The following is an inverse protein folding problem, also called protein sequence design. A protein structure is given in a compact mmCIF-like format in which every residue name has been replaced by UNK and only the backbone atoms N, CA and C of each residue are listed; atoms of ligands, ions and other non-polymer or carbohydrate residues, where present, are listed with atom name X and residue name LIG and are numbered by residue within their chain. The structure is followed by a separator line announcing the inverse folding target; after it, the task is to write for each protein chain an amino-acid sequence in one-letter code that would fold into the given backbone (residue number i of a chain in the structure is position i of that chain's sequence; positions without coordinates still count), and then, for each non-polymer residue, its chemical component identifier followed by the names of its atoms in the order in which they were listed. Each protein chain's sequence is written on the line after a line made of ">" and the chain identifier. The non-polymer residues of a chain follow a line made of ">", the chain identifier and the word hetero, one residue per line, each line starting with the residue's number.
data_IF_018942270948
#
_entry.id   IF_018942270948
#
_cell.length_a   1.000
_cell.length_b   1.000
_cell.length_c   1.000
_cell.angle_alpha   90.00
_cell.angle_beta   90.00
_cell.angle_gamma   90.00
#
_symmetry.space_group_name_H-M   'P 1'
#
loop_
_entity.id
_entity.type
_entity.pdbx_description
1 polymer ?
#
# COMPACT_ATOMS: atom_id res chain seq x y z
N UNK A 1 26.29 -8.53 21.61
CA UNK A 1 26.79 -7.07 20.78
C UNK A 1 26.22 -6.37 20.26
N UNK A 2 26.30 -5.10 20.81
CA UNK A 2 25.62 -3.48 20.38
C UNK A 2 26.84 -3.09 20.21
N UNK A 3 26.75 -1.72 18.94
CA UNK A 3 27.91 -0.87 18.97
C UNK A 3 27.59 0.17 19.65
N UNK A 4 28.39 0.88 20.23
CA UNK A 4 28.65 1.83 21.30
C UNK A 4 29.08 3.06 20.45
N UNK A 5 29.40 3.34 18.93
CA UNK A 5 29.49 4.24 18.99
C UNK A 5 28.96 4.28 17.22
N UNK A 6 28.88 5.40 16.82
CA UNK A 6 28.51 5.79 15.19
C UNK A 6 29.78 5.24 14.20
N UNK A 7 30.73 4.73 14.60
CA UNK A 7 31.62 4.27 13.56
C UNK A 7 31.46 2.86 13.40
N UNK A 8 31.20 2.36 14.97
CA UNK A 8 30.84 0.86 15.10
C UNK A 8 29.94 0.18 13.99
N UNK A 9 28.35 1.30 13.73
CA UNK A 9 27.52 1.07 12.98
C UNK A 9 27.85 0.46 11.83
N UNK A 10 27.46 -0.40 11.40
CA UNK A 10 27.53 -1.32 9.50
C UNK A 10 26.57 -0.59 8.66
N UNK A 11 27.05 -0.94 7.80
CA UNK A 11 25.67 -0.42 6.40
C UNK A 11 25.16 1.02 6.57
N UNK A 12 24.43 1.34 6.08
CA UNK A 12 23.82 2.76 6.27
C UNK A 12 24.59 4.11 5.94
N UNK A 13 25.39 3.51 4.45
CA UNK A 13 26.15 4.92 4.29
C UNK A 13 25.38 6.21 3.77
N UNK A 14 24.18 5.86 3.85
CA UNK A 14 23.98 6.98 2.96
C UNK A 14 22.69 8.14 4.35
N UNK A 15 22.97 7.69 5.47
CA UNK A 15 22.74 8.23 6.75
C UNK A 15 23.81 8.70 7.16
N UNK A 16 24.83 7.63 7.54
CA UNK A 16 25.94 7.50 8.52
C UNK A 16 27.31 8.16 7.59
N UNK A 17 27.29 8.25 6.36
CA UNK A 17 28.64 8.59 5.54
C UNK A 17 28.82 9.94 5.29
N UNK A 18 29.64 10.30 4.95
CA UNK A 18 30.77 12.08 5.20
C UNK A 18 29.60 13.33 5.12
N UNK A 19 28.74 12.64 3.82
CA UNK A 19 27.52 13.68 3.35
C UNK A 19 26.34 13.05 4.13
N UNK A 20 26.18 11.84 5.15
CA UNK A 20 24.76 11.53 5.44
C UNK A 20 24.00 12.36 6.34
N UNK A 21 22.89 12.75 6.44
CA UNK A 21 22.15 13.61 6.84
C UNK A 21 22.16 13.20 7.62
N UNK A 22 22.12 12.21 8.64
CA UNK A 22 22.32 11.85 10.73
C UNK A 22 23.68 12.60 11.11
N UNK A 23 24.25 12.17 10.52
CA UNK A 23 26.00 12.08 11.12
C UNK A 23 25.82 13.84 11.17
N UNK A 24 25.38 14.48 10.37
CA UNK A 24 25.35 16.28 10.03
C UNK A 24 24.42 16.74 11.19
N UNK A 25 23.40 16.23 11.00
CA UNK A 25 22.03 16.47 12.62
C UNK A 25 22.77 16.72 13.68
N UNK A 26 23.77 15.10 13.97
CA UNK A 26 24.13 15.23 15.79
C UNK A 26 25.65 16.22 15.68
N UNK A 27 26.01 16.00 14.49
CA UNK A 27 27.83 16.76 14.57
C UNK A 27 27.19 18.22 14.98
N UNK A 28 26.01 18.70 15.09
CA UNK A 28 25.69 20.03 15.82
C UNK A 28 25.13 20.17 16.70
N UNK A 29 25.62 18.77 17.60
CA UNK A 29 24.81 18.31 19.00
C UNK A 29 23.26 18.48 19.58
N UNK A 30 22.55 18.48 17.97
CA UNK A 30 21.09 18.84 18.32
C UNK A 30 20.74 17.85 17.64
N UNK A 31 19.67 17.04 18.17
CA UNK A 31 18.73 15.71 17.85
C UNK A 31 17.35 15.95 17.71
N UNK A 32 17.11 16.12 16.49
CA UNK A 32 15.70 16.16 16.10
C UNK A 32 14.38 14.95 16.28
N UNK A 33 13.87 15.53 16.77
CA UNK A 33 12.60 14.22 16.59
C UNK A 33 12.37 13.81 15.11
N UNK A 34 12.60 12.49 15.64
CA UNK A 34 12.08 11.11 13.78
C UNK A 34 11.86 10.33 14.06
N UNK A 35 11.46 9.83 13.04
CA UNK A 35 10.82 8.16 12.61
C UNK A 35 11.89 7.05 11.76
N UNK A 36 12.35 6.30 12.45
CA UNK A 36 13.20 5.37 11.85
C UNK A 36 12.37 3.97 10.90
N UNK A 37 12.41 4.05 9.89
CA UNK A 37 11.89 3.32 9.24
C UNK A 37 12.17 2.10 8.11
N UNK A 38 12.09 0.52 8.41
CA UNK A 38 12.96 -0.07 7.62
C UNK A 38 12.70 -1.47 8.06
N UNK A 39 13.36 -2.26 7.53
CA UNK A 39 13.09 -4.16 7.71
C UNK A 39 13.65 -4.53 9.04
N UNK A 40 13.20 -5.55 9.71
CA UNK A 40 13.92 -5.65 10.69
C UNK A 40 15.48 -6.04 10.97
N UNK A 41 15.86 -5.78 11.80
CA UNK A 41 17.27 -5.86 12.34
C UNK A 41 18.13 -5.04 11.62
N UNK A 42 17.18 -4.55 10.89
CA UNK A 42 18.62 -2.89 10.25
C UNK A 42 19.80 -2.34 11.61
N UNK A 43 19.29 -2.08 12.84
CA UNK A 43 19.89 -1.41 13.86
C UNK A 43 18.89 -0.06 14.22
N UNK A 44 17.79 -0.02 14.15
CA UNK A 44 16.76 1.24 14.51
C UNK A 44 16.99 1.23 16.46
N UNK A 45 16.24 0.59 16.85
CA UNK A 45 17.13 0.54 17.93
C UNK A 45 18.25 1.27 18.62
N UNK A 46 19.27 0.38 18.20
CA UNK A 46 20.23 0.47 18.60
C UNK A 46 21.19 2.09 18.02
N UNK A 47 20.80 2.56 17.00
CA UNK A 47 20.85 3.62 15.91
C UNK A 47 20.31 4.72 17.22
N UNK A 48 19.43 4.70 17.61
CA UNK A 48 18.30 5.80 18.47
C UNK A 48 19.18 5.88 19.92
N UNK A 49 19.45 4.67 20.40
CA UNK A 49 20.67 4.77 21.72
C UNK A 49 21.72 5.44 21.07
N UNK A 50 22.58 5.24 20.06
CA UNK A 50 23.96 5.44 19.85
C UNK A 50 23.59 7.35 19.80
N UNK A 51 22.71 7.60 18.57
CA UNK A 51 22.25 8.94 18.79
C UNK A 51 21.99 9.57 20.19
N UNK A 52 21.28 9.23 20.73
CA UNK A 52 20.98 9.97 22.14
C UNK A 52 22.35 9.76 23.20
N UNK A 53 23.21 9.33 23.23
CA UNK A 53 23.97 9.11 23.86
C UNK A 53 25.16 9.84 23.17
N UNK A 54 25.17 9.99 22.14
CA UNK A 54 26.59 10.76 21.27
C UNK A 54 26.37 12.65 21.53
N UNK A 55 24.74 13.02 21.43
CA UNK A 55 24.40 14.21 21.68
C UNK A 55 23.77 14.31 23.60
N UNK A 56 24.36 13.18 23.93
CA UNK A 56 23.93 13.45 25.83
C UNK A 56 22.79 13.58 26.75
N UNK A 57 21.58 13.35 25.53
CA UNK A 57 20.32 13.00 26.12
C UNK A 57 20.34 11.72 26.75
N UNK A 58 19.50 11.83 27.84
CA UNK A 58 18.63 10.30 28.71
C UNK A 58 17.80 10.02 27.48
N UNK A 59 17.55 8.29 27.57
CA UNK A 59 17.28 7.69 26.43
C UNK A 59 15.94 6.92 27.63
N UNK A 60 15.12 6.95 27.21
CA UNK A 60 13.96 6.47 27.81
C UNK A 60 13.03 5.25 26.43
N UNK A 61 12.84 3.81 26.98
CA UNK A 61 12.62 2.86 25.41
C UNK A 61 11.10 2.48 26.49
N UNK A 62 10.18 2.50 25.52
CA UNK A 62 8.89 2.09 25.19
C UNK A 62 8.11 1.83 24.10
N UNK A 63 7.69 0.10 24.45
CA UNK A 63 7.43 -0.62 23.45
C UNK A 63 5.78 0.01 23.23
N UNK A 64 5.45 -0.06 21.53
CA UNK A 64 4.45 -0.38 21.42
C UNK A 64 3.12 -1.33 21.74
N UNK A 65 3.75 -2.50 22.06
CA UNK A 65 3.50 -3.70 22.24
C UNK A 65 3.20 -4.11 23.78
N UNK A 66 3.46 -3.43 24.77
CA UNK A 66 3.63 -3.80 26.32
C UNK A 66 3.61 -2.67 27.06
N UNK A 67 4.15 -1.29 26.26
CA UNK A 67 4.11 0.19 27.22
C UNK A 67 2.08 0.56 27.08
N UNK A 68 2.06 1.01 27.99
CA UNK A 68 0.61 2.34 28.03
C UNK A 68 0.62 2.94 28.05
N UNK A 69 -0.26 3.54 27.49
CA UNK A 69 0.29 4.87 27.11
C UNK A 69 -0.23 6.49 28.23
N UNK A 70 -0.95 5.85 29.71
CA UNK A 70 -0.65 6.02 30.77
C UNK A 70 0.85 6.40 31.63
N UNK A 71 1.73 5.36 31.11
CA UNK A 71 2.85 5.20 31.66
C UNK A 71 3.81 5.92 30.90
N UNK A 72 3.74 6.38 29.70
CA UNK A 72 3.86 7.16 28.84
C UNK A 72 3.94 8.73 29.37
N UNK A 73 2.90 8.95 29.10
CA UNK A 73 2.10 10.05 30.02
C UNK A 73 2.73 10.26 30.90
N UNK A 74 2.40 9.62 32.55
CA UNK A 74 3.32 9.84 33.39
C UNK A 74 4.90 9.92 33.40
N UNK A 75 5.47 9.23 32.84
CA UNK A 75 6.99 9.71 32.04
C UNK A 75 7.38 11.11 32.28
N UNK A 76 6.52 11.46 31.20
CA UNK A 76 6.57 12.75 30.34
C UNK A 76 6.03 13.96 31.44
N UNK A 77 5.47 13.51 32.07
CA UNK A 77 5.00 14.62 33.28
C UNK A 77 5.88 14.83 34.21
N UNK A 78 6.46 13.26 34.91
CA UNK A 78 7.28 12.98 35.99
C UNK A 78 8.95 13.59 35.32
N UNK A 79 9.22 13.80 34.64
CA UNK A 79 10.06 14.40 33.27
C UNK A 79 11.03 15.86 33.77
N UNK A 80 9.63 16.56 33.70
CA UNK A 80 9.68 17.70 33.56
C UNK A 80 9.69 18.42 35.08
N UNK A 81 9.92 17.73 35.93
CA UNK A 81 10.28 17.95 37.35
C UNK A 81 11.66 17.44 37.44
N UNK A 82 12.06 16.98 37.04
CA UNK A 82 13.47 16.26 37.02
C UNK A 82 14.52 17.19 36.80
N UNK A 83 16.06 17.25 37.52
CA UNK A 83 16.59 18.42 37.38
C UNK A 83 17.48 18.35 35.99
N UNK A 84 18.08 16.77 35.59
CA UNK A 84 18.35 16.62 34.58
C UNK A 84 17.86 16.69 33.27
N UNK A 85 17.03 16.73 33.24
CA UNK A 85 15.68 17.02 32.13
C UNK A 85 15.38 18.79 31.96
N UNK A 86 15.26 19.42 32.88
CA UNK A 86 15.05 21.12 32.69
C UNK A 86 16.35 21.72 31.35
N UNK A 87 17.96 21.13 31.52
CA UNK A 87 18.53 21.67 30.55
C UNK A 87 18.25 20.67 28.98
N UNK A 88 18.60 19.55 29.20
CA UNK A 88 18.82 18.29 28.28
C UNK A 88 17.60 17.82 27.90
N UNK A 89 16.23 17.99 26.87
CA UNK A 89 15.50 16.86 27.42
C UNK A 89 15.40 15.51 26.82
N UNK A 90 15.26 14.66 27.49
CA UNK A 90 14.87 12.85 27.58
C UNK A 90 14.56 12.88 25.63
N UNK A 91 15.48 11.57 25.35
CA UNK A 91 14.72 10.97 24.16
C UNK A 91 13.82 9.68 24.26
N UNK A 92 12.71 9.84 23.97
CA UNK A 92 11.39 8.97 24.38
C UNK A 92 11.64 8.24 23.14
N UNK A 93 12.27 6.63 23.31
CA UNK A 93 12.49 6.17 22.01
C UNK A 93 10.45 5.02 21.83
N UNK A 94 10.32 4.89 21.03
CA UNK A 94 8.48 4.16 20.56
C UNK A 94 9.26 2.68 19.61
N UNK A 95 9.25 2.09 20.08
CA UNK A 95 9.37 0.71 19.20
C UNK A 95 8.23 0.01 18.95
N UNK A 96 7.93 -0.17 17.33
CA UNK A 96 6.65 -0.44 16.58
C UNK A 96 5.68 0.57 16.88
N UNK A 97 5.92 2.11 17.01
CA UNK A 97 5.65 3.11 17.24
C UNK A 97 4.09 2.97 15.99
N UNK A 98 3.74 2.22 14.48
CA UNK A 98 2.63 1.92 13.92
C UNK A 98 1.38 1.09 15.22
N UNK A 99 1.79 0.65 16.28
CA UNK A 99 0.70 0.14 16.85
C UNK A 99 -0.02 0.91 17.91
N UNK A 100 0.76 2.49 18.03
CA UNK A 100 -0.13 3.42 18.63
C UNK A 100 -0.94 3.59 18.23
N UNK A 101 -2.49 3.85 18.41
CA UNK A 101 -3.68 4.44 17.92
C UNK A 101 -3.17 6.09 18.01
N UNK A 102 -3.93 6.96 17.36
CA UNK A 102 -3.78 8.46 16.85
C UNK A 102 -4.34 8.79 18.26
N UNK A 103 -5.13 8.62 19.41
CA UNK A 103 -5.20 9.46 20.61
C UNK A 103 -3.37 9.23 21.30
N UNK A 104 -3.06 8.20 21.33
CA UNK A 104 -1.88 7.64 22.15
C UNK A 104 -0.43 8.37 21.43
N UNK A 105 -0.67 8.64 20.45
CA UNK A 105 0.11 9.40 19.48
C UNK A 105 0.10 11.14 20.06
N UNK A 106 -0.90 11.17 19.97
CA UNK A 106 -1.53 12.95 20.38
C UNK A 106 -1.24 13.64 22.08
N UNK A 107 -0.92 12.18 22.60
CA UNK A 107 -0.35 12.60 23.81
C UNK A 107 1.64 12.96 23.88
N UNK A 108 2.32 12.86 22.91
CA UNK A 108 3.11 13.07 23.06
C UNK A 108 3.98 14.71 22.03
N UNK A 109 2.82 15.12 21.49
CA UNK A 109 2.54 16.40 20.77
C UNK A 109 3.05 17.63 21.85
N UNK A 110 2.46 17.89 22.53
CA UNK A 110 2.12 19.01 23.90
C UNK A 110 4.05 18.79 23.94
N UNK A 111 4.64 17.72 24.34
CA UNK A 111 5.83 17.38 24.92
C UNK A 111 6.84 18.31 23.82
N UNK A 112 6.55 17.42 22.51
CA UNK A 112 7.02 17.62 21.57
C UNK A 112 7.21 19.21 20.78
N UNK A 113 6.35 20.16 20.90
CA UNK A 113 6.04 21.01 20.86
C UNK A 113 6.93 22.23 21.54
N UNK A 114 6.76 22.32 22.62
CA UNK A 114 7.55 22.55 23.77
C UNK A 114 9.21 22.00 23.79
N UNK A 115 9.56 21.32 23.50
CA UNK A 115 10.68 20.51 23.45
C UNK A 115 11.28 20.03 24.80
N UNK A 116 10.05 19.93 25.47
CA UNK A 116 10.64 18.87 26.44
C UNK A 116 10.56 17.43 26.42
N UNK A 117 10.30 16.92 24.75
CA UNK A 117 10.88 15.67 25.12
C UNK A 117 11.82 15.41 23.60
N UNK A 118 12.10 14.81 23.29
CA UNK A 118 12.77 14.16 21.59
C UNK A 118 11.88 13.11 21.37
N UNK A 119 11.52 12.85 20.39
CA UNK A 119 10.78 11.53 20.19
C UNK A 119 11.75 10.81 19.01
N UNK A 120 12.06 9.64 19.41
CA UNK A 120 12.46 8.81 18.38
C UNK A 120 11.87 7.40 18.20
N UNK A 121 10.94 7.32 16.69
CA UNK A 121 10.39 6.11 16.94
C UNK A 121 11.06 5.71 16.28
N UNK A 122 10.37 3.67 16.32
CA UNK A 122 10.84 2.73 15.61
C UNK A 122 9.52 2.07 14.87
N UNK A 123 10.22 1.68 13.29
CA UNK A 123 8.68 0.98 12.52
C UNK A 123 9.53 0.37 11.38
N UNK A 124 8.96 -0.77 11.66
CA UNK A 124 8.77 -1.63 10.05
C UNK A 124 8.38 -1.18 9.14
N UNK A 125 6.91 -0.49 9.58
CA UNK A 125 5.95 -0.28 8.45
C UNK A 125 6.22 1.49 8.00
N UNK A 126 5.46 1.67 6.39
CA UNK A 126 5.75 2.92 5.80
C UNK A 126 4.85 3.97 7.05
N UNK A 127 5.86 5.03 7.74
CA UNK A 127 5.11 6.02 8.46
C UNK A 127 4.05 7.07 7.91
N UNK A 128 3.85 7.51 6.71
CA UNK A 128 3.07 7.83 6.18
C UNK A 128 1.65 7.42 5.94
N UNK A 129 1.61 5.96 6.24
CA UNK A 129 -0.06 5.37 6.51
C UNK A 129 -0.27 5.23 7.99
N UNK A 130 0.23 5.57 9.28
CA UNK A 130 0.48 5.42 10.25
C UNK A 130 0.67 6.29 11.47
N UNK A 131 1.50 7.20 10.92
CA UNK A 131 1.88 8.53 11.87
C UNK A 131 0.51 9.58 11.38
N UNK A 132 -0.02 10.37 12.82
CA UNK A 132 -1.22 11.10 12.33
C UNK A 132 -0.45 12.12 11.73
N UNK A 133 -1.13 13.39 10.94
CA UNK A 133 -0.58 14.55 10.40
C UNK A 133 0.18 15.40 10.83
N UNK A 134 -0.29 15.59 12.40
CA UNK A 134 0.18 16.59 13.46
C UNK A 134 1.81 16.03 13.72
N UNK A 135 1.42 14.65 14.31
CA UNK A 135 3.64 13.95 14.59
C UNK A 135 3.88 14.43 13.30
N UNK A 136 3.60 13.92 12.17
CA UNK A 136 4.41 13.43 11.05
C UNK A 136 4.91 14.85 10.45
N UNK A 137 4.77 16.09 10.79
CA UNK A 137 4.95 17.22 10.58
C UNK A 137 6.45 17.63 11.24
N UNK A 138 6.34 17.34 12.77
CA UNK A 138 7.20 17.63 13.63
C UNK A 138 8.40 16.63 13.80
N UNK A 139 8.10 15.46 12.83
CA UNK A 139 9.34 14.60 12.89
C UNK A 139 10.34 13.83 11.58
N UNK A 140 11.28 13.89 11.55
CA UNK A 140 11.69 13.54 10.54
C UNK A 140 12.05 12.13 10.19
N UNK A 141 11.58 11.84 8.45
CA UNK A 141 11.72 10.59 8.54
C UNK A 141 12.90 10.02 7.94
N UNK A 142 13.40 8.69 8.82
CA UNK A 142 14.74 7.80 8.30
C UNK A 142 14.48 6.41 7.76
N UNK A 143 14.70 6.65 6.67
CA UNK A 143 14.40 4.94 5.95
C UNK A 143 16.15 4.80 6.31
N UNK A 144 15.96 3.55 6.90
CA UNK A 144 16.99 2.36 6.90
C UNK A 144 16.88 1.20 6.01
N UNK A 145 17.97 1.07 5.19
CA UNK A 145 18.16 -0.56 3.96
C UNK A 145 18.42 -1.86 5.30
N UNK A 146 18.19 -2.57 4.44
CA UNK A 146 18.16 -4.17 4.67
C UNK A 146 19.84 -3.61 4.51
N UNK A 147 20.67 -5.09 5.46
CA UNK A 147 21.98 -4.86 5.20
C UNK A 147 22.83 -5.64 4.69
N UNK A 148 23.24 -5.38 3.57
CA UNK A 148 23.94 -6.13 3.00
C UNK A 148 24.78 -7.50 3.61
N UNK A 149 24.98 -8.45 2.48
CA UNK A 149 25.61 -9.66 3.43
C UNK A 149 27.36 -9.41 3.80
N UNK A 150 27.84 -8.55 2.98
CA UNK A 150 29.17 -7.90 3.22
C UNK A 150 28.75 -7.14 4.66
N UNK A 151 28.26 -7.00 5.37
CA UNK A 151 27.94 -5.70 6.67
C UNK A 151 27.58 -6.62 7.79
N UNK A 152 26.95 -8.32 7.39
CA UNK A 152 26.75 -8.67 8.10
C UNK A 152 27.83 -9.84 8.69
N UNK A 153 28.50 -10.37 7.83
CA UNK A 153 29.72 -10.86 7.55
C UNK A 153 30.78 -10.55 8.59
N UNK A 154 31.02 -8.62 8.01
CA UNK A 154 31.73 -8.45 9.21
C UNK A 154 31.39 -7.93 11.12
N UNK A 155 29.82 -8.37 11.09
CA UNK A 155 29.52 -7.98 12.50
C UNK A 155 29.28 -9.25 13.18
N UNK A 156 29.58 -10.58 12.05
CA UNK A 156 29.80 -11.89 12.46
C UNK A 156 31.32 -12.33 12.90
N UNK A 157 32.01 -11.69 12.15
CA UNK A 157 33.30 -11.95 12.51
C UNK A 157 34.13 -11.01 13.65
N UNK A 158 33.19 -9.74 14.23
CA UNK A 158 33.77 -8.81 15.32
C UNK A 158 33.30 -9.79 16.53
N UNK A 159 31.48 -10.39 16.73
CA UNK A 159 31.16 -11.31 17.20
C UNK A 159 31.70 -12.59 17.68
N UNK A 160 32.49 -13.19 16.91
CA UNK A 160 33.61 -14.13 16.97
C UNK A 160 34.73 -14.25 17.34
N UNK A 161 35.37 -13.02 16.97
CA UNK A 161 36.83 -12.72 17.76
C UNK A 161 36.65 -12.47 19.47
N UNK A 162 35.32 -12.02 19.71
CA UNK A 162 35.11 -11.86 20.96
C UNK A 162 34.67 -12.92 21.98
N UNK A 163 33.74 -13.79 21.24
CA UNK A 163 33.68 -15.14 22.39
C UNK A 163 34.17 -15.99 21.92
N UNK A 164 35.07 -16.45 20.97
CA UNK A 164 35.85 -17.10 20.42
C UNK A 164 37.11 -16.58 20.15
N UNK A 165 38.34 -15.94 20.91
CA UNK A 165 39.25 -15.19 20.99
C UNK A 165 40.68 -16.39 20.27
N UNK A 166 41.48 -16.00 19.55
CA UNK A 166 42.16 -16.84 18.50
C UNK A 166 42.04 -18.14 18.05
N UNK A 167 40.45 -18.52 17.91
CA UNK A 167 40.01 -19.40 17.08
C UNK A 167 39.70 -18.93 15.66
N UNK A 168 40.05 -20.21 14.79
CA UNK A 168 40.09 -19.76 13.23
C UNK A 168 38.32 -19.67 13.17
N UNK A 169 38.20 -18.44 11.99
CA UNK A 169 36.97 -17.72 11.55
C UNK A 169 36.24 -19.40 10.73
N UNK A 170 35.31 -19.06 10.77
CA UNK A 170 34.39 -20.09 10.29
C UNK A 170 33.48 -19.57 8.99
N UNK A 171 34.45 -19.53 8.13
CA UNK A 171 34.00 -18.59 6.64
C UNK A 171 32.68 -18.99 5.92
N UNK A 172 32.62 -20.26 6.21
CA UNK A 172 31.81 -20.99 4.66
C UNK A 172 30.43 -20.62 5.80
N UNK A 173 30.23 -20.53 7.52
CA UNK A 173 29.06 -20.51 8.17
C UNK A 173 28.95 -19.21 7.93
N UNK A 174 30.04 -18.19 7.84
CA UNK A 174 29.63 -16.36 7.82
C UNK A 174 28.68 -15.88 6.73
N UNK A 175 29.34 -16.63 5.59
CA UNK A 175 28.72 -16.20 4.37
C UNK A 175 26.99 -16.99 3.81
N UNK A 176 27.15 -18.43 4.43
CA UNK A 176 26.15 -18.92 4.83
C UNK A 176 24.90 -18.23 5.58
N UNK A 177 25.15 -17.65 7.12
CA UNK A 177 24.41 -16.86 8.03
C UNK A 177 24.29 -15.44 7.37
N UNK A 178 25.19 -15.18 6.80
CA UNK A 178 24.76 -13.77 5.82
C UNK A 178 23.84 -13.52 4.64
N UNK A 179 23.84 -14.86 4.10
CA UNK A 179 22.73 -14.64 3.43
C UNK A 179 21.26 -15.21 3.65
N UNK A 180 21.73 -16.01 4.50
CA UNK A 180 20.22 -16.66 5.44
C UNK A 180 19.28 -15.41 6.17
N UNK A 181 19.91 -14.87 7.11
CA UNK A 181 19.48 -13.85 7.59
C UNK A 181 19.00 -12.71 6.38
N UNK A 182 19.07 -12.19 5.22
CA UNK A 182 18.86 -11.83 4.52
C UNK A 182 18.29 -9.92 5.07
N UNK A 183 19.54 -9.50 5.55
CA UNK A 183 19.49 -8.05 5.95
C UNK A 183 18.97 -7.90 7.33
N UNK A 184 18.59 -9.25 7.95
CA UNK A 184 18.43 -9.10 9.72
C UNK A 184 19.69 -9.35 10.00
N UNK A 185 20.09 -8.54 11.06
CA UNK A 185 21.45 -9.01 12.03
C UNK A 185 21.65 -9.92 13.21
N UNK A 186 20.07 -9.64 13.21
CA UNK A 186 19.80 -10.17 14.74
C UNK A 186 19.31 -11.84 14.46
N UNK A 187 18.70 -12.05 13.51
CA UNK A 187 18.78 -13.09 12.65
C UNK A 187 20.05 -13.94 12.41
N UNK A 188 20.92 -13.10 11.79
CA UNK A 188 22.51 -13.83 11.31
C UNK A 188 22.94 -14.18 13.30
N UNK A 189 22.97 -12.87 14.53
CA UNK A 189 23.70 -13.17 15.29
C UNK A 189 23.04 -14.47 16.01
N UNK A 190 21.85 -14.74 16.35
CA UNK A 190 20.78 -15.96 16.76
C UNK A 190 21.64 -17.51 16.44
N UNK A 191 21.79 -17.33 15.14
CA UNK A 191 22.56 -17.90 13.99
C UNK A 191 23.59 -18.94 14.31
N UNK A 192 24.30 -17.68 14.26
CA UNK A 192 25.83 -17.53 14.67
C UNK A 192 25.78 -18.31 16.26
N UNK A 193 25.46 -17.60 17.44
CA UNK A 193 25.03 -18.38 18.51
C UNK A 193 24.67 -20.02 18.56
N UNK A 194 23.51 -20.04 17.92
CA UNK A 194 23.06 -21.87 17.98
C UNK A 194 24.30 -22.52 17.19
N UNK A 195 25.33 -22.09 16.03
CA UNK A 195 26.39 -22.78 15.52
C UNK A 195 27.11 -23.37 17.03
N UNK A 196 27.75 -21.69 17.60
CA UNK A 196 28.36 -22.09 18.79
C UNK A 196 28.09 -22.92 19.57
N UNK A 197 27.04 -23.27 20.05
CA UNK A 197 26.39 -24.32 21.05
C UNK A 197 26.38 -25.90 20.76
N UNK A 198 26.49 -25.47 19.80
CA UNK A 198 26.38 -27.61 19.08
C UNK A 198 27.48 -28.21 19.10
N UNK A 199 27.04 -29.48 19.87
CA UNK A 199 28.78 -30.26 19.69
C UNK A 199 28.64 -30.22 18.24
N UNK A 200 30.53 -30.52 18.33
CA UNK A 200 30.90 -30.66 16.82
C UNK A 200 29.82 -30.22 15.57
N UNK A 201 29.95 -29.01 15.61
CA UNK A 201 29.32 -28.06 14.65
C UNK A 201 29.71 -28.36 13.34
N UNK A 202 28.76 -28.66 11.96
CA UNK A 202 28.93 -28.56 10.92
C UNK A 202 27.67 -27.65 9.97
N UNK A 203 27.81 -27.29 8.50
CA UNK A 203 27.28 -26.15 7.92
C UNK A 203 25.76 -27.11 7.68
N UNK A 204 25.75 -28.39 7.80
CA UNK A 204 24.57 -29.01 7.30
C UNK A 204 23.44 -29.13 8.94
N UNK A 205 24.22 -29.64 9.62
CA UNK A 205 23.79 -29.82 11.04
C UNK A 205 23.15 -28.06 11.47
N UNK A 206 23.60 -27.33 11.20
CA UNK A 206 23.28 -25.90 11.50
C UNK A 206 22.11 -25.36 10.41
N UNK A 207 22.04 -25.96 9.08
CA UNK A 207 21.22 -25.94 8.07
C UNK A 207 19.86 -26.56 8.67
N UNK A 208 19.97 -27.80 9.17
CA UNK A 208 19.00 -28.49 9.55
C UNK A 208 18.27 -27.99 10.96
N UNK A 209 18.92 -27.48 11.68
CA UNK A 209 18.55 -26.50 13.11
C UNK A 209 17.90 -25.52 12.99
N UNK A 210 18.45 -24.38 12.45
CA UNK A 210 17.40 -23.04 11.59
C UNK A 210 16.29 -23.06 10.79
N UNK A 211 16.09 -24.36 10.72
CA UNK A 211 15.26 -24.89 9.67
C UNK A 211 15.37 -24.13 8.21
N UNK A 212 15.10 -25.03 6.94
CA UNK A 212 14.77 -24.75 5.71
C UNK A 212 14.00 -23.26 5.45
N UNK A 213 14.46 -22.61 5.80
CA UNK A 213 14.15 -21.07 5.08
C UNK A 213 14.86 -20.90 3.95
N UNK A 214 14.60 -21.31 2.90
CA UNK A 214 15.14 -21.46 1.38
C UNK A 214 15.73 -20.27 1.26
N UNK A 215 17.33 -20.31 0.84
CA UNK A 215 17.81 -18.89 0.55
C UNK A 215 16.89 -18.78 -0.98
N UNK A 216 16.04 -17.72 -0.66
CA UNK A 216 16.05 -16.91 -1.95
C UNK A 216 17.31 -16.05 -1.91
N UNK A 217 17.59 -16.38 -3.21
CA UNK A 217 18.87 -16.18 -4.05
C UNK A 217 18.89 -13.80 -3.84
N UNK A 218 18.61 -13.47 -2.39
CA UNK A 218 18.12 -12.37 -2.51
C UNK A 218 18.90 -11.12 -2.99
N UNK A 219 19.95 -11.05 -4.01
CA UNK A 219 20.24 -10.07 -4.67
C UNK A 219 18.97 -9.85 -6.13
N UNK A 220 17.80 -10.51 -6.32
CA UNK A 220 16.95 -10.04 -7.12
C UNK A 220 15.45 -10.83 -6.55
N UNK A 221 15.35 -11.75 -5.73
CA UNK A 221 14.35 -12.38 -5.42
C UNK A 221 13.23 -12.36 -4.87
N UNK A 222 13.24 -11.17 -3.71
CA UNK A 222 12.07 -10.58 -3.27
C UNK A 222 11.00 -9.63 -4.00
N UNK A 223 11.40 -8.94 -5.00
CA UNK A 223 11.20 -7.61 -5.28
C UNK A 223 10.92 -8.34 -6.61
N UNK A 224 11.78 -8.99 -7.58
CA UNK A 224 11.58 -10.36 -8.83
C UNK A 224 10.21 -10.79 -8.62
N UNK A 225 10.29 -11.82 -7.65
CA UNK A 225 9.30 -12.50 -7.37
C UNK A 225 7.95 -11.83 -6.95
N UNK A 226 7.75 -10.91 -6.56
CA UNK A 226 6.76 -10.31 -6.77
C UNK A 226 6.07 -9.37 -7.73
N UNK A 227 7.13 -8.95 -8.71
CA UNK A 227 6.91 -8.52 -9.78
C UNK A 227 6.52 -9.78 -10.66
N UNK A 228 7.00 -10.74 -10.46
CA UNK A 228 6.94 -11.64 -11.68
C UNK A 228 5.22 -12.47 -10.83
N UNK A 229 4.71 -12.58 -9.63
CA UNK A 229 3.61 -13.00 -9.63
C UNK A 229 2.55 -11.80 -10.09
N UNK A 230 2.92 -10.29 -10.17
CA UNK A 230 1.59 -9.63 -10.46
C UNK A 230 1.72 -9.69 -11.67
N UNK A 231 3.15 -9.93 -12.61
CA UNK A 231 3.03 -9.43 -14.17
C UNK A 231 2.27 -11.04 -14.92
N UNK A 232 2.32 -12.38 -13.59
CA UNK A 232 1.28 -13.45 -14.01
C UNK A 232 0.08 -12.95 -13.70
N UNK A 233 -0.41 -12.55 -12.56
CA UNK A 233 -2.04 -12.21 -12.51
C UNK A 233 -2.38 -11.22 -14.14
N UNK A 234 -1.75 -10.14 -14.24
CA UNK A 234 -2.16 -9.55 -15.22
C UNK A 234 -2.27 -9.93 -16.82
N UNK A 235 -1.22 -10.71 -16.63
CA UNK A 235 -0.83 -11.82 -17.94
C UNK A 235 -2.26 -12.81 -17.88
N UNK A 236 -3.26 -12.47 -16.96
CA UNK A 236 -4.27 -13.80 -17.38
C UNK A 236 -3.19 -15.05 -16.92
N UNK A 237 -2.31 -15.20 -16.56
CA UNK A 237 -2.02 -16.77 -16.35
C UNK A 237 -1.71 -17.10 -14.97
N UNK A 238 -2.85 -18.10 -14.63
CA UNK A 238 -2.94 -18.94 -13.22
C UNK A 238 -1.79 -20.08 -13.04
N UNK A 239 -1.08 -20.21 -13.84
CA UNK A 239 -0.21 -21.65 -13.06
C UNK A 239 0.88 -20.78 -13.13
N UNK A 240 1.21 -19.69 -13.80
CA UNK A 240 2.43 -18.90 -13.73
C UNK A 240 2.09 -17.91 -12.12
N UNK A 241 1.27 -17.65 -11.90
CA UNK A 241 0.68 -16.46 -10.84
C UNK A 241 0.69 -17.88 -9.33
N UNK A 242 -0.27 -19.50 -9.74
CA UNK A 242 0.02 -19.91 -8.54
C UNK A 242 1.77 -20.90 -8.48
N UNK A 243 2.14 -20.31 -9.08
CA UNK A 243 4.10 -21.17 -9.75
C UNK A 243 4.50 -19.77 -8.27
N UNK A 244 4.50 -18.83 -9.24
CA UNK A 244 5.18 -17.95 -7.89
C UNK A 244 4.67 -17.51 -6.52
N UNK A 245 3.40 -17.97 -6.72
CA UNK A 245 2.48 -18.28 -5.13
C UNK A 245 3.30 -18.88 -4.00
N UNK A 246 3.57 -20.04 -4.77
CA UNK A 246 4.14 -21.46 -4.24
C UNK A 246 5.56 -20.74 -3.95
N UNK A 247 6.19 -20.75 -4.56
CA UNK A 247 8.05 -20.07 -4.27
C UNK A 247 7.52 -18.86 -3.09
N UNK A 248 6.83 -18.04 -2.85
CA UNK A 248 6.69 -16.86 -2.37
C UNK A 248 6.48 -17.70 -0.90
N UNK A 249 5.03 -18.41 -0.84
CA UNK A 249 5.47 -19.24 0.15
C UNK A 249 6.23 -20.01 1.19
N UNK A 250 6.91 -21.17 0.00
CA UNK A 250 8.58 -21.86 0.55
C UNK A 250 9.64 -20.86 0.80
N UNK A 251 9.76 -19.54 0.18
CA UNK A 251 10.83 -18.79 0.40
C UNK A 251 10.33 -17.98 2.00
N UNK A 252 9.18 -18.28 2.92
CA UNK A 252 8.39 -17.97 4.04
C UNK A 252 8.31 -16.56 4.18
N UNK A 253 7.44 -15.82 2.88
CA UNK A 253 6.80 -14.45 2.31
C UNK A 253 5.88 -14.36 3.50
N UNK A 254 5.87 -13.22 4.01
CA UNK A 254 4.75 -12.34 4.96
C UNK A 254 3.36 -12.86 4.19
N UNK A 255 2.84 -13.70 4.55
CA UNK A 255 1.25 -14.02 4.12
C UNK A 255 0.35 -12.84 3.56
N UNK A 256 0.29 -12.08 4.64
CA UNK A 256 -0.02 -10.51 4.81
C UNK A 256 0.31 -9.43 3.59
N UNK A 257 1.94 -9.60 3.21
CA UNK A 257 2.66 -8.76 2.11
C UNK A 257 2.07 -9.69 0.94
N UNK A 258 1.68 -10.92 0.57
CA UNK A 258 1.17 -11.82 -0.68
C UNK A 258 -0.50 -11.32 -0.57
N UNK A 259 -0.88 -10.99 0.24
CA UNK A 259 -2.60 -10.81 0.23
C UNK A 259 -2.61 -9.07 0.24
N UNK A 260 -1.34 -8.53 0.41
CA UNK A 260 -1.54 -6.62 -0.22
C UNK A 260 -1.31 -6.41 -1.65
N UNK A 261 -0.43 -7.21 -1.85
CA UNK A 261 -0.10 -7.18 -3.69
C UNK A 261 -1.18 -8.01 -4.48
N UNK A 262 -2.23 -9.14 -3.87
CA UNK A 262 -3.02 -9.31 -4.68
C UNK A 262 -4.30 -8.50 -4.50
N UNK A 263 -4.38 -7.78 -3.52
CA UNK A 263 -5.55 -6.70 -3.59
C UNK A 263 -5.07 -5.60 -4.40
N UNK A 264 -3.88 -4.91 -4.54
CA UNK A 264 -3.15 -4.20 -5.19
C UNK A 264 -3.47 -4.34 -6.47
N UNK A 265 -3.42 -5.67 -7.25
CA UNK A 265 -3.03 -6.12 -8.81
C UNK A 265 -4.93 -6.06 -8.94
N UNK A 266 -5.89 -6.68 -7.72
CA UNK A 266 -7.39 -6.85 -8.44
C UNK A 266 -7.77 -5.29 -8.67
N UNK A 267 -7.24 -4.30 -7.72
CA UNK A 267 -7.89 -2.81 -8.25
C UNK A 267 -7.26 -2.15 -9.29
N UNK A 268 -5.87 -2.56 -9.73
CA UNK A 268 -4.95 -2.03 -10.76
C UNK A 268 -5.51 -2.53 -11.92
N UNK A 269 -5.32 -3.57 -12.27
CA UNK A 269 -5.60 -4.72 -13.17
C UNK A 269 -6.54 -5.26 -13.79
N UNK A 270 -7.50 -5.38 -12.76
CA UNK A 270 -9.17 -5.39 -12.81
C UNK A 270 -10.06 -4.44 -12.68
N UNK A 271 -10.12 -3.80 -11.58
CA UNK A 271 -10.47 -2.81 -10.81
C UNK A 271 -12.19 -2.85 -11.28
N UNK A 272 -12.79 -1.99 -12.03
CA UNK A 272 -14.32 -2.42 -12.46
C UNK A 272 -14.36 -3.31 -13.18
N UNK A 273 -13.88 -3.73 -13.96
CA UNK A 273 -14.37 -5.14 -14.79
C UNK A 273 -14.61 -5.77 -14.17
N UNK A 274 -14.15 -6.32 -13.10
CA UNK A 274 -14.63 -7.60 -12.35
C UNK A 274 -14.62 -6.97 -10.65
N UNK A 275 -15.91 -6.23 -10.17
CA UNK A 275 -15.39 -6.24 -8.93
C UNK A 275 -15.39 -7.08 -7.80
N UNK A 276 -15.99 -7.88 -8.19
CA UNK A 276 -16.23 -9.47 -7.28
C UNK A 276 -14.78 -9.83 -6.88
N UNK A 277 -13.40 -9.59 -8.08
CA UNK A 277 -11.82 -9.43 -7.53
C UNK A 277 -11.07 -9.43 -6.74
N UNK A 278 -11.69 -7.89 -6.40
CA UNK A 278 -11.43 -7.17 -4.82
C UNK A 278 -11.96 -7.36 -3.90
N UNK A 279 -13.12 -7.48 -3.82
CA UNK A 279 -14.19 -8.57 -2.53
C UNK A 279 -13.42 -9.42 -1.99
N UNK A 280 -12.98 -10.58 -3.38
CA UNK A 280 -12.62 -12.06 -2.81
C UNK A 280 -11.23 -11.64 -2.01
N UNK A 281 -9.99 -10.79 -2.56
CA UNK A 281 -8.80 -10.78 -2.37
C UNK A 281 -8.82 -10.10 -0.93
N UNK A 282 -10.01 -9.07 -0.65
CA UNK A 282 -10.19 -8.63 0.79
C UNK A 282 -10.55 -10.09 2.00
N UNK A 283 -11.71 -10.60 1.48
CA UNK A 283 -11.72 -11.84 2.28
C UNK A 283 -10.78 -12.72 2.15
N UNK A 284 -9.65 -13.10 1.33
CA UNK A 284 -8.67 -13.91 1.45
C UNK A 284 -7.70 -12.89 2.66
N UNK A 285 -7.66 -12.06 2.64
CA UNK A 285 -6.51 -10.84 3.09
C UNK A 285 -6.94 -11.24 4.47
N UNK A 286 -8.31 -11.15 4.90
CA UNK A 286 -8.94 -11.81 6.49
C UNK A 286 -9.14 -12.79 6.95
N UNK A 287 -9.02 -13.87 6.04
CA UNK A 287 -9.00 -15.51 6.05
C UNK A 287 -7.34 -15.72 6.60
N UNK A 288 -6.84 -15.24 5.88
CA UNK A 288 -5.01 -15.35 6.63
C UNK A 288 -4.96 -14.87 7.84
N UNK A 289 -5.37 -14.01 8.11
CA UNK A 289 -5.15 -12.92 9.55
C UNK A 289 -5.55 -14.51 10.76
N UNK A 290 -6.71 -14.94 10.22
CA UNK A 290 -7.28 -15.54 11.35
C UNK A 290 -7.20 -17.00 11.01
N UNK A 291 -6.72 -17.66 10.04
CA UNK A 291 -6.48 -19.33 9.62
C UNK A 291 -4.65 -19.20 10.05
N UNK A 292 -4.16 -18.37 9.46
CA UNK A 292 -2.31 -18.77 9.60
C UNK A 292 -2.32 -19.77 8.37
N UNK A 293 -0.93 -19.59 8.75
CA UNK A 293 0.02 -20.84 7.77
C UNK A 293 -0.10 -22.13 8.78
N UNK A 294 -0.17 -23.29 8.14
CA UNK A 294 -0.23 -23.94 6.70
C UNK A 294 -1.69 -23.17 6.02
N UNK A 295 -2.54 -23.49 6.15
CA UNK A 295 -3.95 -23.25 5.76
C UNK A 295 -4.14 -22.08 4.93
N UNK A 296 -3.47 -20.99 5.28
CA UNK A 296 -3.81 -19.80 4.47
C UNK A 296 -3.38 -19.87 2.97
N UNK A 297 -2.61 -20.92 3.11
CA UNK A 297 -2.19 -20.81 1.21
C UNK A 297 -3.62 -21.07 0.41
N UNK A 298 -4.65 -21.57 0.83
CA UNK A 298 -6.32 -22.08 0.84
C UNK A 298 -7.04 -21.05 -0.21
N UNK A 299 -7.51 -20.16 0.88
CA UNK A 299 -8.13 -18.97 0.53
C UNK A 299 -6.64 -17.71 -0.41
N UNK A 300 -6.03 -17.67 -0.27
CA UNK A 300 -4.94 -17.25 -1.25
C UNK A 300 -4.93 -17.62 -2.60
N UNK A 301 -5.07 -19.32 -2.91
CA UNK A 301 -4.55 -19.48 -4.13
C UNK A 301 -6.30 -19.41 -5.04
N UNK A 302 -7.12 -19.76 -4.20
CA UNK A 302 -8.48 -19.08 -4.62
C UNK A 302 -8.68 -17.68 -5.12
N UNK A 303 -8.29 -16.74 -4.25
CA UNK A 303 -8.44 -15.12 -4.57
C UNK A 303 -7.15 -15.06 -5.74
N UNK A 304 -5.87 -15.72 -5.97
CA UNK A 304 -4.98 -15.77 -7.21
C UNK A 304 -5.77 -16.42 -8.19
N UNK A 305 -6.50 -17.67 -8.61
CA UNK A 305 -6.89 -18.32 -9.35
C UNK A 305 -8.02 -17.56 -10.66
N UNK A 306 -8.67 -16.30 -8.91
CA UNK A 306 -9.49 -15.65 -9.78
C UNK A 306 -9.45 -14.60 -10.28
N UNK A 307 -8.19 -13.76 -9.61
CA UNK A 307 -7.70 -12.72 -10.24
C UNK A 307 -7.35 -12.70 -11.61
N UNK A 308 -6.78 -14.01 -11.96
CA UNK A 308 -5.86 -14.23 -13.07
C UNK A 308 -6.90 -14.23 -13.68
N UNK A 309 -8.30 -15.08 -13.77
CA UNK A 309 -9.09 -15.33 -14.79
C UNK A 309 -10.19 -14.59 -15.07
N UNK A 310 -10.00 -13.09 -14.09
CA UNK A 310 -10.91 -12.03 -14.16
C UNK A 310 -10.78 -11.11 -15.45
N UNK A 311 -11.87 -10.42 -15.73
CA UNK A 311 -11.72 -9.87 -17.13
C UNK A 311 -10.89 -8.42 -16.60
N UNK A 312 -9.84 -8.17 -17.64
CA UNK A 312 -8.45 -6.92 -17.04
C UNK A 312 -9.41 -5.77 -17.49
N UNK A 313 -8.86 -4.48 -16.77
CA UNK A 313 -9.15 -3.30 -17.18
C UNK A 313 -8.11 -2.36 -16.17
N UNK A 314 -7.55 -1.19 -16.41
CA UNK A 314 -6.31 -0.36 -15.63
C UNK A 314 -6.92 0.47 -15.49
N UNK A 315 -8.32 0.92 -16.31
CA UNK A 315 -9.36 2.30 -16.49
C UNK A 315 -9.38 3.10 -15.28
N UNK A 316 -10.36 2.29 -13.84
CA UNK A 316 -9.64 2.67 -12.21
C UNK A 316 -8.41 3.71 -11.94
N UNK A 317 -6.74 3.15 -12.71
CA UNK A 317 -5.59 3.24 -11.91
C UNK A 317 -5.48 4.51 -12.99
N UNK A 318 -5.57 4.73 -14.32
CA UNK A 318 -5.27 5.70 -15.31
C UNK A 318 -6.31 6.71 -14.89
N UNK A 319 -7.81 6.93 -14.29
CA UNK A 319 -8.43 7.55 -14.46
C UNK A 319 -7.77 8.67 -12.97
N UNK A 320 -7.63 7.94 -11.71
CA UNK A 320 -7.00 8.73 -10.38
C UNK A 320 -5.48 9.23 -10.81
N UNK A 321 -4.75 8.92 -11.64
CA UNK A 321 -3.25 9.36 -12.45
C UNK A 321 -3.75 10.50 -13.21
N UNK A 322 -4.49 10.06 -13.84
CA UNK A 322 -4.58 11.43 -14.60
C UNK A 322 -5.47 12.85 -13.79
N UNK A 323 -6.47 12.06 -12.89
CA UNK A 323 -6.70 13.34 -11.83
C UNK A 323 -6.03 14.29 -11.18
N UNK A 324 -5.48 13.40 -10.71
CA UNK A 324 -3.73 13.94 -10.04
C UNK A 324 -2.82 14.67 -10.56
N UNK A 325 -2.57 14.28 -12.01
CA UNK A 325 -2.08 15.21 -12.60
C UNK A 325 -2.63 16.86 -13.47
N UNK A 326 -4.14 16.64 -12.98
CA UNK A 326 -4.82 17.98 -13.30
C UNK A 326 -4.31 19.28 -12.36
N UNK A 327 -4.40 20.27 -12.78
CA UNK A 327 -4.05 21.71 -12.08
C UNK A 327 -5.64 21.93 -11.68
N UNK A 328 -4.70 22.10 -9.67
CA UNK A 328 -5.51 22.74 -8.78
C UNK A 328 -6.60 24.05 -9.44
N UNK A 329 -7.93 23.94 -9.31
CA UNK A 329 -9.00 24.88 -9.72
C UNK A 329 -10.23 24.97 -8.88
N UNK A 330 -10.65 26.38 -8.27
CA UNK A 330 -11.50 26.68 -7.73
C UNK A 330 -13.29 26.07 -7.68
N UNK A 331 -13.38 25.42 -6.80
CA UNK A 331 -15.08 24.89 -6.81
C UNK A 331 -15.78 25.88 -7.02
N UNK A 332 -16.71 25.49 -8.20
CA UNK A 332 -17.69 25.73 -8.74
C UNK A 332 -18.82 26.37 -7.36
N UNK A 333 -19.80 27.69 -7.74
CA UNK A 333 -19.99 27.86 -6.76
C UNK A 333 -21.54 26.97 -6.73
N UNK A 334 -21.88 26.59 -7.51
CA UNK A 334 -23.21 26.05 -7.59
C UNK A 334 -23.37 24.69 -6.68
N UNK A 335 -21.84 24.07 -6.62
CA UNK A 335 -21.57 22.76 -5.81
C UNK A 335 -20.78 23.03 -4.78
N UNK A 336 -20.87 24.16 -4.05
CA UNK A 336 -20.37 24.62 -2.96
C UNK A 336 -21.47 24.39 -1.63
N UNK A 337 -20.78 23.92 -0.38
CA UNK A 337 -21.43 23.48 0.79
C UNK A 337 -22.33 25.02 0.96
N UNK A 338 -23.74 25.08 0.95
CA UNK A 338 -24.31 25.84 1.18
C UNK A 338 -25.53 25.83 2.21
N UNK A 339 -24.97 25.14 3.18
CA UNK A 339 -25.82 24.63 4.22
C UNK A 339 -26.06 26.14 5.72
N UNK A 340 -25.17 26.70 6.03
CA UNK A 340 -25.36 27.64 6.50
C UNK A 340 -25.68 28.98 5.79
N UNK A 341 -27.00 29.94 6.65
CA UNK A 341 -26.92 31.09 6.18
C UNK A 341 -26.01 32.17 5.24
N UNK A 342 -25.07 32.28 6.16
CA UNK A 342 -24.36 33.27 5.82
C UNK A 342 -23.70 32.82 4.04
N UNK A 343 -23.12 30.97 4.12
CA UNK A 343 -22.81 30.52 2.87
C UNK A 343 -23.65 30.88 1.55
N UNK A 344 -24.97 30.88 2.19
CA UNK A 344 -26.51 30.98 1.26
C UNK A 344 -25.85 32.40 0.50
N UNK A 345 -26.46 33.23 1.36
CA UNK A 345 -25.88 34.83 1.12
C UNK A 345 -24.94 35.33 0.18
N UNK A 346 -23.93 34.34 0.37
CA UNK A 346 -22.51 34.65 -0.45
C UNK A 346 -22.74 33.94 -1.41
N UNK A 347 -23.89 33.54 -2.04
CA UNK A 347 -24.11 33.21 -3.47
C UNK A 347 -23.84 31.16 -3.76
N UNK A 348 -22.95 30.28 -2.65
CA UNK A 348 -22.65 28.92 -2.45
C UNK A 348 -24.20 28.30 -2.57
N UNK A 349 -23.78 27.50 -3.73
CA UNK A 349 -25.32 26.65 -3.79
C UNK A 349 -25.99 27.12 -5.13
N UNK A 350 -26.10 28.36 -5.55
CA UNK A 350 -26.44 28.61 -6.31
C UNK A 350 -26.45 28.38 -7.68
N UNK A 351 -27.93 27.69 -8.15
CA UNK A 351 -28.08 27.21 -9.50
C UNK A 351 -28.07 25.88 -8.97
N UNK A 352 -27.48 24.86 -8.39
CA UNK A 352 -27.65 23.93 -7.99
C UNK A 352 -28.66 22.88 -8.14
N UNK A 353 -28.67 22.02 -8.99
CA UNK A 353 -30.34 21.14 -9.00
C UNK A 353 -29.82 20.03 -8.85
N UNK A 354 -30.70 19.46 -7.71
CA UNK A 354 -30.36 18.03 -6.76
C UNK A 354 -31.07 16.40 -7.97
N UNK A 355 -29.68 16.11 -8.04
CA UNK A 355 -29.85 15.48 -9.43
C UNK A 355 -30.59 14.41 -9.29
N UNK A 356 -31.51 13.81 -7.67
CA UNK A 356 -32.39 12.54 -7.73
C UNK A 356 -34.02 13.44 -8.17
N UNK A 357 -34.27 14.79 -8.28
CA UNK A 357 -35.28 15.15 -8.63
C UNK A 357 -35.27 15.27 -10.30
N UNK A 358 -34.03 15.47 -10.81
CA UNK A 358 -34.20 14.80 -12.17
C UNK A 358 -32.65 14.51 -12.93
N UNK A 359 -32.32 13.77 -13.40
CA UNK A 359 -31.39 12.81 -13.45
C UNK A 359 -30.48 13.33 -14.78
N UNK A 360 -31.52 13.82 -16.04
CA UNK A 360 -31.48 13.85 -16.70
C UNK A 360 -31.18 16.00 -17.58
N UNK A 361 -31.01 16.31 -16.45
CA UNK A 361 -30.75 17.87 -16.31
C UNK A 361 -29.05 17.80 -16.66
N UNK A 362 -28.60 18.05 -17.40
CA UNK A 362 -27.21 18.81 -17.42
C UNK A 362 -27.10 19.74 -16.13
N UNK A 363 -25.95 19.24 -15.33
CA UNK A 363 -24.90 19.73 -14.86
C UNK A 363 -23.65 19.88 -14.39
N UNK A 364 -22.66 20.78 -14.48
CA UNK A 364 -21.45 20.74 -14.58
C UNK A 364 -20.90 20.91 -13.22
N UNK A 365 -20.01 19.83 -12.82
CA UNK A 365 -19.70 19.83 -11.71
C UNK A 365 -18.58 19.91 -11.66
N UNK A 366 -17.13 19.99 -12.70
CA UNK A 366 -16.13 20.12 -12.46
C UNK A 366 -15.76 21.90 -12.81
N UNK A 367 -14.64 22.47 -12.42
CA UNK A 367 -14.22 23.43 -12.46
C UNK A 367 -14.33 24.00 -14.10
N UNK A 368 -14.46 25.55 -14.25
CA UNK A 368 -14.48 25.82 -15.59
C UNK A 368 -12.96 25.50 -16.48
N UNK A 369 -12.42 25.98 -15.84
CA UNK A 369 -10.75 25.31 -16.19
C UNK A 369 -10.60 23.62 -16.17
N UNK A 370 -11.25 23.24 -16.40
CA UNK A 370 -11.25 21.54 -16.47
C UNK A 370 -12.36 21.29 -17.41
N UNK A 371 -13.57 22.20 -17.84
CA UNK A 371 -14.15 21.59 -18.23
C UNK A 371 -14.01 20.78 -19.87
N UNK A 372 -14.98 20.00 -20.04
CA UNK A 372 -14.66 19.21 -21.33
C UNK A 372 -13.28 18.11 -20.65
N UNK A 373 -12.90 18.42 -19.65
CA UNK A 373 -11.72 16.72 -20.03
C UNK A 373 -12.73 15.34 -19.09
N UNK A 374 -12.28 14.72 -19.55
CA UNK A 374 -12.01 13.37 -19.15
C UNK A 374 -11.04 12.60 -18.30
N UNK A 375 -11.70 12.34 -17.11
CA UNK A 375 -10.30 11.48 -16.11
C UNK A 375 -10.83 10.18 -16.30
N UNK A 376 -12.25 9.52 -16.72
CA UNK A 376 -12.45 8.62 -16.53
C UNK A 376 -12.87 7.91 -17.56
N UNK A 377 -12.00 6.61 -18.50
CA UNK A 377 -12.63 6.32 -20.02
C UNK A 377 -13.03 4.84 -19.17
N UNK A 378 -13.90 4.45 -19.30
CA UNK A 378 -14.57 3.01 -19.49
C UNK A 378 -13.75 1.91 -20.84
N UNK A 379 -13.17 0.93 -20.31
CA UNK A 379 -12.38 0.10 -21.03
C UNK A 379 -13.00 -1.13 -21.25
N UNK A 380 -14.10 -1.39 -20.46
CA UNK A 380 -14.94 -2.36 -20.63
C UNK A 380 -16.95 -2.37 -20.64
N UNK A 381 -17.65 -3.05 -21.25
CA UNK A 381 -18.79 -2.47 -20.78
C UNK A 381 -19.43 -2.31 -19.57
N UNK A 382 -19.01 -2.75 -18.56
CA UNK A 382 -19.84 -2.97 -17.02
C UNK A 382 -19.14 -1.70 -16.08
N UNK A 383 -18.06 -1.19 -16.81
CA UNK A 383 -17.59 0.12 -16.23
C UNK A 383 -18.04 1.27 -17.07
N UNK A 384 -19.01 1.13 -17.84
CA UNK A 384 -19.60 2.14 -18.30
C UNK A 384 -20.76 2.77 -17.02
N UNK A 385 -20.85 4.02 -17.27
CA UNK A 385 -21.83 4.87 -16.51
C UNK A 385 -23.19 4.31 -16.72
N UNK A 386 -24.02 4.23 -15.49
CA UNK A 386 -25.15 3.79 -15.60
C UNK A 386 -26.13 4.18 -16.69
N UNK A 387 -25.72 6.02 -16.54
CA UNK A 387 -26.59 6.79 -17.99
C UNK A 387 -25.88 6.20 -19.34
N UNK A 388 -24.48 5.75 -19.60
CA UNK A 388 -23.95 5.04 -20.96
C UNK A 388 -24.77 3.65 -21.21
N UNK A 389 -24.98 2.79 -19.94
CA UNK A 389 -25.14 1.64 -19.85
C UNK A 389 -27.11 1.61 -20.59
N UNK A 390 -27.61 2.57 -20.07
CA UNK A 390 -29.11 3.08 -20.67
C UNK A 390 -29.10 2.95 -22.28
N UNK A 391 -28.09 3.95 -22.70
CA UNK A 391 -28.14 3.79 -23.96
C UNK A 391 -27.06 2.81 -24.69
N UNK A 392 -27.80 1.91 -26.07
CA UNK A 392 -27.22 1.02 -26.39
C UNK A 392 -25.66 1.49 -27.02
N UNK A 393 -24.40 0.62 -27.56
CA UNK A 393 -23.46 1.15 -27.88
C UNK A 393 -23.79 1.23 -29.54
N UNK A 394 -23.69 2.29 -30.12
CA UNK A 394 -24.52 2.86 -31.83
C UNK A 394 -23.62 2.26 -32.46
N UNK A 395 -22.73 1.92 -32.81
CA UNK A 395 -22.38 0.76 -33.58
C UNK A 395 -22.69 -0.45 -33.55
N UNK A 396 -23.06 -1.44 -32.31
CA UNK A 396 -23.99 -2.56 -32.48
C UNK A 396 -24.81 -2.36 -32.59
N UNK A 397 -25.87 -1.72 -32.26
CA UNK A 397 -26.77 -1.26 -32.81
C UNK A 397 -26.69 -1.23 -34.03
N UNK A 398 -26.30 -0.19 -34.67
CA UNK A 398 -26.48 -0.04 -35.87
C UNK A 398 -26.58 -1.50 -36.56
N UNK A 399 -25.38 -2.11 -36.78
CA UNK A 399 -25.03 -3.28 -36.67
C UNK A 399 -26.75 -4.24 -36.89
N UNK A 400 -27.23 -4.53 -35.66
CA UNK A 400 -28.20 -4.84 -35.27
C UNK A 400 -29.52 -4.65 -36.36
N UNK A 401 -29.52 -2.96 -36.17
CA UNK A 401 -30.99 -2.20 -36.93
C UNK A 401 -30.91 -2.87 -38.27
N UNK A 402 -29.58 -2.64 -39.26
CA UNK A 402 -29.26 -2.99 -40.55
C UNK A 402 -30.15 -4.37 -40.82
N UNK A 403 -29.29 -5.48 -40.11
CA UNK A 403 -29.38 -7.15 -40.19
C UNK A 403 -31.33 -7.05 -40.13
N UNK A 404 -31.83 -6.77 -39.43
CA UNK A 404 -33.51 -6.41 -38.83
C UNK A 404 -34.36 -5.84 -39.86
N UNK A 405 -33.65 -4.82 -40.76
CA UNK A 405 -34.26 -3.80 -41.87
C UNK A 405 -34.25 -4.73 -42.89
N UNK A 406 -33.06 -5.29 -43.70
CA UNK A 406 -32.85 -6.44 -44.12
C UNK A 406 -33.35 -7.43 -43.99
N UNK A 407 -33.92 -7.77 -43.01
CA UNK A 407 -34.73 -9.25 -42.81
C UNK A 407 -36.13 -8.41 -42.54
N UNK A 408 -36.91 -7.75 -42.78
CA UNK A 408 -37.83 -7.10 -42.59
C UNK A 408 -38.36 -5.99 -43.55
N UNK A 409 -38.10 -5.98 -44.19
CA UNK A 409 -38.54 -4.67 -45.37
C UNK A 409 -40.24 -3.93 -45.55
N UNK A 410 -40.84 -4.79 -45.01
CA UNK A 410 -42.30 -4.81 -44.77
C UNK A 410 -42.38 -3.82 -43.63
N UNK A 411 -41.53 -3.59 -42.04
CA UNK A 411 -41.55 -3.69 -41.19
C UNK A 411 -42.03 -4.87 -40.24
N UNK A 412 -42.37 -4.31 -39.34
CA UNK A 412 -42.44 -5.83 -38.08
C UNK A 412 -41.92 -5.12 -36.52
N UNK A 413 -42.65 -5.99 -35.52
CA UNK A 413 -42.28 -5.86 -34.27
C UNK A 413 -40.49 -6.53 -33.60
N UNK A 414 -40.18 -4.88 -33.36
CA UNK A 414 -38.70 -5.05 -32.48
C UNK A 414 -38.69 -5.69 -31.80
N UNK A 415 -37.61 -7.06 -31.72
CA UNK A 415 -36.72 -7.53 -30.52
C UNK A 415 -36.07 -6.68 -29.43
N UNK A 416 -37.06 -5.88 -28.76
CA UNK A 416 -36.47 -5.15 -27.84
C UNK A 416 -35.73 -5.78 -26.79
N UNK A 417 -36.87 -6.95 -26.33
CA UNK A 417 -36.09 -7.40 -25.11
C UNK A 417 -34.46 -8.39 -24.84
N UNK A 418 -34.82 -9.06 -26.23
CA UNK A 418 -33.46 -9.68 -27.09
C UNK A 418 -32.48 -8.68 -27.19
N UNK A 419 -32.79 -7.52 -28.04
CA UNK A 419 -31.34 -6.61 -28.03
C UNK A 419 -31.11 -5.58 -27.30
N UNK A 420 -31.89 -5.63 -25.79
CA UNK A 420 -31.45 -4.99 -24.44
C UNK A 420 -31.22 -5.72 -23.50
N UNK A 421 -30.82 -7.10 -24.22
CA UNK A 421 -29.87 -7.95 -23.41
C UNK A 421 -28.82 -8.59 -23.93
N UNK A 422 -28.96 -8.38 -25.28
CA UNK A 422 -27.42 -8.31 -26.51
C UNK A 422 -26.26 -6.98 -26.24
N UNK A 423 -27.12 -5.94 -25.81
CA UNK A 423 -26.35 -4.76 -26.06
C UNK A 423 -26.14 -4.48 -24.51
N UNK A 424 -26.36 -4.86 -23.56
CA UNK A 424 -26.49 -4.45 -22.04
C UNK A 424 -27.09 -2.81 -21.90
N UNK A 425 -27.94 -2.79 -22.53
CA UNK A 425 -28.38 -1.51 -22.18
C UNK A 425 -30.01 -1.65 -21.69
N UNK A 426 -30.78 -0.79 -21.41
CA UNK A 426 -31.88 -0.32 -20.53
C UNK A 426 -33.07 -0.54 -22.01
N UNK A 427 -33.70 -0.93 -21.47
CA UNK A 427 -35.29 -1.37 -22.97
C UNK A 427 -35.72 0.09 -23.34
N UNK A 428 -35.66 1.35 -22.57
CA UNK A 428 -35.70 2.34 -22.75
C UNK A 428 -34.79 3.21 -23.64
N UNK A 429 -33.52 2.93 -23.02
CA UNK A 429 -32.53 3.64 -23.72
C UNK A 429 -32.50 3.13 -25.33
N UNK A 430 -32.49 1.43 -25.32
CA UNK A 430 -32.56 0.86 -26.70
C UNK A 430 -34.04 1.76 -27.91
N UNK A 431 -35.07 1.77 -26.93
CA UNK A 431 -35.83 2.55 -27.71
C UNK A 431 -35.51 3.74 -28.28
N UNK A 432 -34.55 4.86 -27.36
CA UNK A 432 -34.56 5.78 -27.67
C UNK A 432 -33.36 6.09 -29.10
N UNK A 433 -32.12 5.01 -28.82
CA UNK A 433 -31.42 4.96 -29.77
C UNK A 433 -31.80 4.73 -31.20
N UNK A 434 -33.16 3.79 -30.99
CA UNK A 434 -33.43 3.10 -32.13
C UNK A 434 -34.51 4.24 -33.15
N UNK A 435 -34.89 4.72 -31.68
CA UNK A 435 -36.16 6.06 -32.45
C UNK A 435 -35.14 6.91 -33.77
N UNK A 436 -33.90 7.33 -32.92
CA UNK A 436 -32.71 8.53 -33.91
C UNK A 436 -32.42 7.36 -34.85
N UNK A 437 -31.67 6.60 -34.95
CA UNK A 437 -31.66 5.77 -36.28
C UNK A 437 -32.99 5.21 -37.34
N UNK A 438 -33.85 5.11 -36.83
CA UNK A 438 -34.98 4.78 -37.57
C UNK A 438 -35.26 6.27 -38.43
N UNK A 439 -34.77 7.67 -37.97
CA UNK A 439 -35.19 8.56 -38.68
C UNK A 439 -35.06 8.45 -40.03
N UNK A 440 -35.86 9.12 -41.29
CA UNK A 440 -36.03 8.82 -42.15
C UNK A 440 -36.22 7.58 -43.33
N UNK A 441 -36.42 6.46 -42.15
CA UNK A 441 -36.49 4.99 -42.90
C UNK A 441 -37.73 4.64 -42.83
N UNK A 442 -38.08 5.00 -41.77
CA UNK A 442 -39.12 4.05 -40.53
C UNK A 442 -39.90 5.21 -39.31
N UNK A 443 -41.09 4.70 -39.97
CA UNK A 443 -42.36 5.45 -38.37
C UNK A 443 -42.14 4.34 -37.35
N UNK A 444 -41.88 4.95 -36.29
CA UNK A 444 -41.60 4.02 -34.57
C UNK A 444 -43.56 4.35 -34.23
N UNK A 445 -44.30 3.47 -34.33
CA UNK A 445 -45.68 3.19 -33.78
C UNK A 445 -45.44 3.18 -31.97
N UNK A 446 -46.95 3.70 -31.29
CA UNK A 446 -46.43 3.35 -29.84
C UNK A 446 -46.15 2.71 -29.22
N UNK A 447 -46.16 1.05 -29.91
CA UNK A 447 -45.36 0.11 -29.33
C UNK A 447 -44.31 -0.42 -29.89
N UNK A 448 -43.40 0.41 -30.39
CA UNK A 448 -42.28 0.15 -31.54
C UNK A 448 -42.21 -0.69 -32.46
N UNK A 449 -43.10 -0.96 -33.22
CA UNK A 449 -43.76 -1.47 -34.56
C UNK A 449 -42.92 -0.39 -35.40
N UNK A 450 -41.49 -1.21 -36.44
CA UNK A 450 -41.38 -0.29 -37.75
C UNK A 450 -41.96 -0.43 -38.55
N UNK A 451 -42.76 0.56 -39.06
CA UNK A 451 -43.42 0.85 -40.96
C UNK A 451 -42.16 1.70 -41.43
N UNK A 452 -41.96 0.79 -42.82
CA UNK A 452 -41.40 1.76 -43.78
C UNK A 452 -42.19 3.09 -44.20
N UNK A 453 -41.26 3.93 -44.50
CA UNK A 453 -41.93 5.60 -44.58
C UNK A 453 -42.48 5.51 -45.93
#
# INVERSE_FOLDING_TARGET
>A
MRPSTLDEVVGQAHLLGPKGALLRLTAGGRLPSMVMWGPPGTGKTTLARILAEATGHGFMEFSGVSGSAAELKKFLQESREMPLFRTVPPVVFLDEIHRFNRAQQDILLPFLERGEAILIGATTENPAFYLNPALRSRCQLIALKALEPVHIQQVLKRAWAKERPGQPEPAEVFEWLSHWAGGDLRSALSGLETWMEMPDPDLESLQGALGGRMMFDRADGHYDLASAFQKSLRGSDADAALYYLSRMIRGGEDPRFIARRLMVCAAEDVGNADPQAFILCEAASRAVEQIGWPEARIPLAQAVIYVANAAKSNATVMAIDTALAADDAPIPEAIRDAHTATARKAGRGAGYHYSHDDYDREQIFLPDKLRGQSFYEPKRPQERSWRDRQEPDAAALSTLWEAWVEAHPEGGELPLDTWSTELACSREGLARAIHKLAQGRFTLGRKLEAKPI
#
